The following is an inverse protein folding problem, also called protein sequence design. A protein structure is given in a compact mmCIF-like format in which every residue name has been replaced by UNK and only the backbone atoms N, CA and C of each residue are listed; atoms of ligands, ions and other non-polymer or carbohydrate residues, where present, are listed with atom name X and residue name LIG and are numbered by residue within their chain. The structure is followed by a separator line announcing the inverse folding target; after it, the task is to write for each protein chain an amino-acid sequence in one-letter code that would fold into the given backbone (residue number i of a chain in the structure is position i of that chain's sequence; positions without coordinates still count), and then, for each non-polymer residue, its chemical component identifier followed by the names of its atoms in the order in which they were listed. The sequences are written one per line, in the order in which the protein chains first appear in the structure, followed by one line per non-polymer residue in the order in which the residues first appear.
data_IF_632325852356
#
_entry.id   IF_632325852356
#
_cell.length_a   1.000
_cell.length_b   1.000
_cell.length_c   1.000
_cell.angle_alpha   90.00
_cell.angle_beta   90.00
_cell.angle_gamma   90.00
#
_symmetry.space_group_name_H-M   'P 1'
#
loop_
_entity.id
_entity.type
_entity.pdbx_description
1 polymer ?
#
# COMPACT_ATOMS: atom_id res chain seq x y z
N UNK A 1 4.12 -1.98 -10.88
CA UNK A 1 3.03 -2.48 -11.35
C UNK A 1 2.71 -1.47 -12.69
N UNK A 2 3.43 -0.46 -13.71
CA UNK A 2 3.03 0.32 -14.69
C UNK A 2 3.39 -0.99 -15.72
N UNK A 3 4.48 -1.61 -15.93
CA UNK A 3 3.94 -2.81 -17.17
C UNK A 3 2.78 -3.57 -17.40
N UNK A 4 2.00 -3.94 -15.81
CA UNK A 4 0.86 -4.74 -16.15
C UNK A 4 -0.38 -3.86 -16.62
N UNK A 5 0.00 -2.93 -16.27
CA UNK A 5 -1.18 -1.75 -16.79
C UNK A 5 -1.04 -1.09 -18.10
N UNK A 6 0.34 -1.33 -18.65
CA UNK A 6 0.48 -0.56 -20.34
C UNK A 6 1.31 -1.87 -20.40
N UNK A 7 0.46 -3.12 -20.43
CA UNK A 7 0.50 -4.01 -21.27
C UNK A 7 0.23 -4.24 -22.49
N UNK A 8 0.08 -4.50 -23.48
CA UNK A 8 -0.33 -4.96 -24.89
C UNK A 8 -1.98 -4.35 -25.25
N UNK A 9 -2.90 -5.45 -24.11
CA UNK A 9 -4.19 -5.22 -24.23
C UNK A 9 -4.59 -3.95 -23.75
N UNK A 10 -3.75 -3.07 -23.26
CA UNK A 10 -4.50 -1.36 -23.32
C UNK A 10 -4.18 -0.56 -24.52
N UNK A 11 -3.56 -1.42 -25.51
CA UNK A 11 -3.50 -0.30 -26.52
C UNK A 11 -2.60 0.79 -26.42
N UNK A 12 -3.22 2.05 -26.78
CA UNK A 12 -2.85 3.25 -27.07
C UNK A 12 -3.19 3.98 -25.19
N UNK A 13 -4.24 3.21 -24.42
CA UNK A 13 -4.36 3.70 -23.25
C UNK A 13 -3.86 3.05 -21.83
N UNK A 14 -2.61 2.72 -22.13
CA UNK A 14 -1.42 2.55 -21.18
C UNK A 14 -1.72 3.77 -19.79
N UNK A 15 -1.83 3.02 -18.53
CA UNK A 15 -2.07 3.74 -17.46
C UNK A 15 -0.67 3.85 -16.89
N UNK A 16 -0.34 4.83 -16.13
CA UNK A 16 0.57 5.34 -15.46
C UNK A 16 0.30 5.42 -13.96
N UNK A 17 0.86 4.36 -13.10
CA UNK A 17 1.21 4.28 -11.82
C UNK A 17 1.95 4.88 -10.79
N UNK A 18 1.27 5.87 -10.28
CA UNK A 18 2.02 7.47 -9.80
C UNK A 18 1.63 6.70 -8.17
N UNK A 19 3.00 6.70 -7.79
CA UNK A 19 3.36 7.06 -6.31
C UNK A 19 3.59 8.20 -5.69
N UNK A 20 2.61 8.87 -4.37
CA UNK A 20 2.38 9.80 -3.87
C UNK A 20 3.87 9.37 -2.96
N UNK A 21 3.65 10.27 -1.72
CA UNK A 21 4.93 10.31 -1.09
C UNK A 21 3.92 8.95 0.54
N UNK A 22 5.07 8.18 0.73
CA UNK A 22 4.51 7.11 1.77
C UNK A 22 4.10 8.18 3.31
N UNK A 23 2.98 7.74 3.65
CA UNK A 23 2.12 7.71 4.57
C UNK A 23 2.38 6.60 5.66
N UNK A 24 2.72 6.93 6.56
CA UNK A 24 2.89 6.18 8.07
C UNK A 24 2.11 6.37 9.10
N UNK A 25 1.02 5.69 9.68
CA UNK A 25 0.32 5.43 10.79
C UNK A 25 0.46 4.89 12.05
N UNK A 26 0.33 4.92 13.04
CA UNK A 26 0.51 4.04 14.01
C UNK A 26 -0.91 3.65 14.53
N UNK A 27 -1.11 2.39 14.17
CA UNK A 27 -1.98 1.82 14.67
C UNK A 27 -1.76 0.09 14.75
N UNK A 28 -1.34 -0.45 15.92
CA UNK A 28 -0.61 -1.61 15.89
C UNK A 28 -1.60 -2.42 16.14
N UNK A 29 -3.35 -2.61 16.37
CA UNK A 29 -4.44 -2.97 16.29
C UNK A 29 -4.57 -3.78 14.77
N UNK A 30 -3.78 -2.58 14.19
CA UNK A 30 -4.42 -3.34 12.79
C UNK A 30 -3.05 -4.12 11.59
N UNK A 31 -2.22 -4.44 12.48
CA UNK A 31 -0.79 -5.06 11.68
C UNK A 31 -1.43 -6.25 11.30
N UNK A 32 -2.49 -6.75 11.86
CA UNK A 32 -3.32 -8.49 12.03
C UNK A 32 -4.28 -8.02 11.61
N UNK A 33 -5.01 -8.29 10.81
CA UNK A 33 -6.56 -8.43 10.55
C UNK A 33 -6.54 -9.82 10.09
N UNK A 34 -8.21 -10.07 11.28
CA UNK A 34 -8.44 -11.47 11.77
C UNK A 34 -10.25 -11.23 11.01
N UNK A 35 -10.96 -9.98 11.47
CA UNK A 35 -11.84 -9.71 11.16
C UNK A 35 -12.54 -8.48 9.92
N UNK A 36 -13.79 -8.93 9.78
CA UNK A 36 -14.19 -8.01 8.57
C UNK A 36 -14.55 -6.16 9.55
N UNK A 37 -14.43 -6.32 10.61
CA UNK A 37 -14.53 -4.57 11.64
C UNK A 37 -12.90 -4.03 11.28
N UNK A 38 -12.07 -5.43 11.01
CA UNK A 38 -10.79 -4.43 11.34
C UNK A 38 -10.28 -4.11 9.53
N UNK A 39 -10.20 -4.80 8.76
CA UNK A 39 -10.96 -4.58 7.12
C UNK A 39 -11.56 -3.39 7.01
N UNK A 40 -12.66 -2.79 7.85
CA UNK A 40 -13.04 -1.96 7.78
C UNK A 40 -12.47 -1.23 8.69
N UNK A 41 -11.61 -0.60 9.58
CA UNK A 41 -11.45 -0.01 10.13
C UNK A 41 -9.79 0.53 9.34
N UNK A 42 -9.17 -0.67 8.83
CA UNK A 42 -7.95 -0.01 8.11
C UNK A 42 -8.41 0.80 6.66
N UNK A 43 -9.17 0.75 5.84
CA UNK A 43 -9.60 1.03 4.80
C UNK A 43 -10.45 2.56 5.58
N UNK A 44 -10.80 2.81 6.43
CA UNK A 44 -11.42 3.91 7.22
C UNK A 44 -10.24 4.93 7.41
N UNK A 45 -8.97 4.57 7.22
CA UNK A 45 -8.07 5.68 7.66
C UNK A 45 -7.67 6.31 6.26
N UNK A 46 -8.43 6.44 5.66
CA UNK A 46 -7.99 6.84 3.86
C UNK A 46 -7.29 8.26 4.01
N UNK A 47 -6.57 8.57 3.16
CA UNK A 47 -5.54 9.84 3.33
C UNK A 47 -5.41 10.35 1.58
N UNK A 48 -6.45 11.39 1.60
CA UNK A 48 -6.46 11.88 0.24
C UNK A 48 -8.17 12.01 -0.29
N UNK A 49 -7.83 12.21 -1.81
CA UNK A 49 -8.89 12.38 -2.27
C UNK A 49 -9.43 10.86 -2.98
N UNK A 50 -10.79 11.08 -2.78
CA UNK A 50 -11.67 9.84 -3.42
C UNK A 50 -11.29 8.96 -5.18
N UNK A 51 -10.61 9.63 -5.35
CA UNK A 51 -9.79 9.76 -6.65
C UNK A 51 -8.33 8.84 -6.41
N UNK A 52 -7.99 8.86 -5.40
CA UNK A 52 -6.67 8.83 -4.93
C UNK A 52 -6.68 7.23 -4.67
N UNK A 53 -6.19 5.98 -4.57
CA UNK A 53 -5.90 4.96 -3.84
C UNK A 53 -4.78 4.52 -3.05
N UNK A 54 -4.79 3.91 -2.10
CA UNK A 54 -4.30 3.72 -0.62
C UNK A 54 -4.27 2.18 -1.00
N UNK A 55 -2.76 1.88 -0.77
CA UNK A 55 -2.83 0.20 -0.07
C UNK A 55 -1.97 0.28 1.41
N UNK A 56 -2.31 -0.02 2.58
CA UNK A 56 -1.66 -1.02 3.10
C UNK A 56 -0.93 -1.93 3.48
N UNK A 57 0.22 -1.81 3.81
CA UNK A 57 0.59 -3.11 4.29
C UNK A 57 0.68 -3.30 6.41
N UNK A 58 0.52 -4.27 6.10
CA UNK A 58 -0.06 -4.87 7.27
C UNK A 58 1.08 -6.19 7.30
N UNK A 59 1.29 -6.70 8.78
CA UNK A 59 2.02 -8.18 9.21
C UNK A 59 1.47 -9.57 8.71
N UNK A 60 -0.26 -9.68 8.94
CA UNK A 60 -0.66 -10.85 8.14
C UNK A 60 -2.44 -10.57 8.11
N UNK A 61 -2.85 -11.21 7.45
CA UNK A 61 -4.59 -10.94 6.81
C UNK A 61 -4.98 -12.30 6.71
N UNK A 62 -5.84 -12.94 7.82
CA UNK A 62 -7.18 -13.81 7.60
C UNK A 62 -7.83 -14.07 7.20
N UNK A 63 -8.44 -12.73 6.65
CA UNK A 63 -10.18 -12.13 6.70
C UNK A 63 -10.10 -10.80 5.44
N UNK A 64 -11.11 -11.57 4.42
CA UNK A 64 -11.83 -10.77 3.38
C UNK A 64 -12.67 -11.14 3.02
N UNK A 65 -13.39 -10.44 2.29
CA UNK A 65 -14.78 -10.69 1.72
C UNK A 65 -15.94 -11.20 2.67
N UNK A 66 -15.85 -11.29 4.10
CA UNK A 66 -16.88 -11.75 4.80
C UNK A 66 -16.33 -13.10 5.47
N UNK A 67 -14.84 -13.78 4.93
CA UNK A 67 -14.41 -15.19 5.30
C UNK A 67 -13.62 -15.25 5.94
N UNK A 68 -12.98 -16.09 6.89
CA UNK A 68 -12.00 -16.31 7.48
C UNK A 68 -10.89 -17.29 6.45
N UNK A 69 -9.64 -17.25 6.17
CA UNK A 69 -8.43 -18.09 5.23
C UNK A 69 -7.21 -17.01 5.79
N UNK A 70 -6.50 -18.03 5.95
CA UNK A 70 -4.99 -17.64 6.67
C UNK A 70 -4.19 -18.01 5.32
N UNK A 71 -4.86 -18.25 4.15
CA UNK A 71 -4.11 -18.59 2.86
C UNK A 71 -4.27 -16.76 1.92
N UNK A 72 -4.46 -15.68 2.86
CA UNK A 72 -4.52 -14.81 2.10
C UNK A 72 -4.07 -13.88 2.22
N UNK A 73 -3.61 -12.80 0.88
CA UNK A 73 -2.16 -12.07 0.49
C UNK A 73 -2.32 -10.67 0.68
N UNK A 74 -3.75 -10.53 0.24
CA UNK A 74 -4.49 -9.18 0.08
C UNK A 74 -5.53 -8.98 0.11
N UNK A 75 -6.52 -8.22 0.69
CA UNK A 75 -7.90 -7.86 0.30
C UNK A 75 -7.97 -6.19 -0.03
N UNK A 76 -9.06 -6.23 -1.03
CA UNK A 76 -9.50 -4.79 -1.48
C UNK A 76 -11.06 -4.79 -1.69
N UNK A 77 -11.10 -3.33 -1.32
CA UNK A 77 -12.78 -3.00 -1.57
C UNK A 77 -12.87 -3.08 -3.10
N UNK A 78 -13.77 -3.67 -3.32
CA UNK A 78 -14.64 -4.18 -4.99
C UNK A 78 -16.13 -3.25 -5.24
N UNK A 79 -16.05 -2.39 -6.11
CA UNK A 79 -15.01 -1.33 -5.91
C UNK A 79 -14.86 -0.81 -5.08
N UNK A 80 -13.83 0.04 -5.23
CA UNK A 80 -13.40 1.01 -4.30
C UNK A 80 -12.25 1.61 -4.13
N UNK A 81 -11.29 2.57 -3.19
CA UNK A 81 -10.11 2.98 -3.54
C UNK A 81 -9.04 2.83 -2.40
N UNK A 82 -9.73 1.64 -1.66
CA UNK A 82 -8.44 1.08 -0.45
C UNK A 82 -8.08 -0.41 -0.70
N UNK A 83 -7.31 -0.85 -0.27
CA UNK A 83 -6.55 -2.48 -0.01
C UNK A 83 -5.73 -2.55 0.79
N UNK A 84 -5.57 -3.57 1.08
CA UNK A 84 -4.24 -4.16 2.36
C UNK A 84 -4.38 -5.52 1.79
N UNK A 85 -2.42 -5.68 2.26
CA UNK A 85 -1.67 -6.86 1.76
C UNK A 85 -1.07 -6.87 3.00
N UNK A 86 -0.23 -8.49 3.19
CA UNK A 86 0.68 -8.56 3.41
C UNK A 86 2.05 -8.13 3.29
N UNK A 87 2.82 -7.31 3.42
CA UNK A 87 3.98 -6.97 4.06
C UNK A 87 5.55 -7.54 3.15
N UNK A 88 5.30 -8.82 3.75
CA UNK A 88 6.15 -10.37 3.24
C UNK A 88 6.25 -10.59 2.05
N UNK A 89 4.88 -10.75 1.63
CA UNK A 89 4.57 -11.08 0.12
C UNK A 89 4.62 -10.31 -0.70
N UNK A 90 4.12 -9.29 -0.35
CA UNK A 90 4.48 -7.30 -1.19
C UNK A 90 5.53 -7.53 -1.62
N UNK A 91 6.66 -7.85 -0.65
CA UNK A 91 8.41 -8.01 -0.45
C UNK A 91 8.77 -8.72 -1.82
N UNK A 92 7.81 -10.00 -1.98
CA UNK A 92 8.63 -11.50 -2.39
C UNK A 92 8.06 -11.15 -4.02
N UNK A 93 8.34 -12.47 -4.54
CA UNK A 93 8.71 -12.44 -5.84
C UNK A 93 7.43 -12.58 -6.27
N UNK A 94 6.15 -12.50 -5.88
CA UNK A 94 4.57 -11.87 -6.63
C UNK A 94 4.16 -10.57 -6.43
N UNK A 95 5.31 -9.54 -5.76
CA UNK A 95 4.77 -8.52 -4.78
C UNK A 95 3.97 -7.69 -6.28
N UNK A 96 4.51 -7.68 -7.38
CA UNK A 96 3.75 -6.39 -8.29
C UNK A 96 2.22 -7.34 -8.44
N UNK A 97 2.36 -8.59 -8.70
CA UNK A 97 1.33 -9.40 -9.19
C UNK A 97 0.34 -9.08 -8.06
N UNK A 98 0.45 -9.06 -6.58
CA UNK A 98 -0.46 -8.72 -5.45
C UNK A 98 -0.98 -7.68 -5.63
N UNK A 99 0.02 -6.13 -5.57
CA UNK A 99 -0.60 -5.23 -6.17
C UNK A 99 -1.66 -4.62 -6.99
N UNK A 100 -1.35 -5.41 -8.49
CA UNK A 100 -2.07 -5.03 -9.03
C UNK A 100 -3.41 -6.09 -9.50
N UNK A 101 -3.47 -7.11 -8.63
CA UNK A 101 -4.42 -7.83 -8.38
C UNK A 101 -5.19 -7.15 -7.43
N UNK A 102 -5.09 -6.61 -6.79
CA UNK A 102 -5.77 -5.76 -5.16
C UNK A 102 -6.00 -4.20 -6.02
N UNK A 103 -5.31 -3.98 -6.87
CA UNK A 103 -5.64 -2.84 -7.29
C UNK A 103 -6.76 -2.95 -8.38
N UNK A 104 -6.79 -3.99 -9.53
CA UNK A 104 -7.58 -4.70 -10.24
C UNK A 104 -9.33 -5.04 -9.40
N UNK A 105 -9.02 -5.12 -7.93
CA UNK A 105 -10.51 -5.11 -7.12
C UNK A 105 -11.17 -3.91 -7.27
N UNK A 106 -10.41 -2.73 -7.10
CA UNK A 106 -11.02 -1.30 -6.90
C UNK A 106 -11.26 -0.55 -7.96
N UNK A 107 -10.63 -1.12 -9.26
CA UNK A 107 -11.15 -0.99 -10.39
C UNK A 107 -12.26 -1.72 -10.86
N UNK A 108 -13.08 -2.20 -10.11
CA UNK A 108 -14.17 -3.03 -10.45
C UNK A 108 -14.12 -4.57 -11.16
N UNK A 109 -12.83 -4.72 -10.83
CA UNK A 109 -12.79 -6.32 -11.09
C UNK A 109 -12.96 -7.24 -10.79
N UNK A 110 -13.52 -8.41 -10.72
CA UNK A 110 -14.33 -9.49 -9.93
C UNK A 110 -12.57 -11.19 -10.20
N UNK A 111 -12.72 -11.99 -9.52
CA UNK A 111 -12.53 -12.87 -9.72
C UNK A 111 -12.34 -13.57 -10.92
N UNK A 112 -11.52 -14.55 -11.29
CA UNK A 112 -11.05 -14.79 -12.90
C UNK A 112 -10.60 -16.32 -12.76
N UNK A 113 -10.41 -17.51 -13.66
CA UNK A 113 -10.19 -18.31 -13.37
C UNK A 113 -8.77 -18.42 -14.68
N UNK A 114 -7.78 -19.29 -14.30
CA UNK A 114 -6.99 -19.57 -15.54
C UNK A 114 -5.63 -18.69 -15.36
N UNK A 115 -4.85 -18.13 -16.50
CA UNK A 115 -3.61 -17.62 -16.36
C UNK A 115 -4.43 -15.92 -16.65
N UNK A 116 -4.60 -15.26 -15.42
CA UNK A 116 -5.30 -14.63 -15.84
C UNK A 116 -4.62 -13.17 -14.22
N UNK A 117 -4.54 -11.79 -14.19
CA UNK A 117 -4.13 -11.07 -13.17
C UNK A 117 -5.34 -11.43 -12.32
N UNK A 118 -7.08 -11.52 -12.42
CA UNK A 118 -7.40 -11.85 -11.23
C UNK A 118 -7.73 -13.17 -10.89
N UNK A 119 -6.76 -14.00 -11.24
CA UNK A 119 -6.97 -15.58 -10.74
C UNK A 119 -6.79 -15.19 -8.85
N UNK A 120 -7.94 -15.89 -8.17
CA UNK A 120 -7.84 -15.87 -6.76
C UNK A 120 -6.83 -16.80 -6.27
N UNK A 121 -5.65 -17.00 -7.37
CA UNK A 121 -4.22 -17.00 -6.13
C UNK A 121 -3.44 -16.79 -7.43
N UNK A 122 -2.15 -16.25 -6.28
CA UNK A 122 -1.01 -15.92 -7.37
C UNK A 122 -0.41 -17.09 -7.92
N UNK A 123 -0.24 -16.61 -9.26
CA UNK A 123 0.60 -17.58 -9.54
C UNK A 123 1.26 -17.22 -11.57
N UNK A 124 1.43 -16.05 -11.04
CA UNK A 124 2.51 -15.35 -11.92
C UNK A 124 2.20 -15.41 -13.66
N UNK A 125 0.96 -14.63 -13.46
CA UNK A 125 0.24 -14.40 -14.57
C UNK A 125 -0.62 -13.01 -14.84
N UNK A 126 -0.02 -12.11 -15.66
CA UNK A 126 -0.50 -10.43 -14.98
C UNK A 126 -1.20 -10.36 -16.30
N UNK A 127 -1.68 -11.02 -16.70
CA UNK A 127 -2.53 -10.49 -18.30
C UNK A 127 -3.81 -10.48 -17.66
N UNK A 128 -4.38 -9.16 -18.57
CA UNK A 128 -5.66 -8.42 -18.71
C UNK A 128 -6.27 -8.79 -19.85
N UNK A 129 -7.51 -9.38 -19.86
CA UNK A 129 -8.23 -9.52 -21.14
C UNK A 129 -8.85 -8.15 -21.58
N UNK A 130 -9.39 -7.76 -22.81
CA UNK A 130 -9.50 -6.49 -23.39
C UNK A 130 -10.97 -5.99 -22.70
N UNK A 131 -11.94 -6.98 -22.41
CA UNK A 131 -13.04 -6.27 -21.21
C UNK A 131 -12.76 -6.36 -19.84
N UNK A 132 -11.37 -6.75 -19.12
CA UNK A 132 -11.00 -5.92 -17.81
C UNK A 132 -10.42 -4.60 -18.01
N UNK A 133 -9.71 -4.58 -19.33
CA UNK A 133 -8.95 -2.98 -19.60
C UNK A 133 -9.86 -2.20 -19.69
N UNK A 134 -11.22 -2.40 -20.11
CA UNK A 134 -12.64 -1.71 -20.74
C UNK A 134 -13.36 -1.26 -19.30
N UNK A 135 -13.12 -2.19 -18.44
CA UNK A 135 -13.82 -1.98 -17.07
C UNK A 135 -12.87 -1.02 -16.25
N UNK A 136 -11.62 -1.61 -16.09
CA UNK A 136 -10.37 -0.54 -15.61
C UNK A 136 -10.64 1.31 -15.92
N UNK A 137 -10.83 0.94 -17.38
CA UNK A 137 -10.75 2.69 -18.10
C UNK A 137 -12.28 3.35 -17.75
N UNK A 138 -12.78 2.56 -17.43
CA UNK A 138 -14.34 3.14 -17.15
C UNK A 138 -14.41 3.41 -15.87
N UNK A 139 -13.42 3.33 -14.67
CA UNK A 139 -13.21 3.46 -13.17
C UNK A 139 -12.84 5.04 -13.14
N UNK A 140 -13.61 5.61 -11.82
CA UNK A 140 -13.43 7.00 -11.89
C UNK A 140 -11.81 6.95 -10.97
N UNK A 141 -11.03 6.27 -10.59
CA UNK A 141 -9.84 6.21 -10.19
C UNK A 141 -8.69 6.42 -11.03
N UNK A 142 -9.57 5.88 -12.45
CA UNK A 142 -8.48 6.05 -13.47
C UNK A 142 -8.86 7.58 -13.98
N UNK A 143 -7.53 8.63 -13.92
CA UNK A 143 -7.32 10.15 -14.36
C UNK A 143 -6.57 10.12 -15.37
N UNK A 144 -6.67 11.41 -16.27
CA UNK A 144 -6.01 11.40 -17.09
C UNK A 144 -5.45 13.08 -17.47
N UNK A 145 -4.38 13.11 -17.59
CA UNK A 145 -3.38 14.29 -17.95
C UNK A 145 -2.52 14.25 -19.41
N UNK A 146 -1.93 15.57 -19.32
CA UNK A 146 -1.13 15.50 -20.66
C UNK A 146 -0.04 14.68 -21.51
N UNK A 147 0.06 13.96 -20.37
CA UNK A 147 1.08 12.67 -20.17
C UNK A 147 0.48 11.32 -20.56
N UNK A 148 -1.22 11.21 -20.73
CA UNK A 148 -2.06 9.97 -20.77
C UNK A 148 -2.75 9.95 -19.26
N UNK A 149 -3.67 8.26 -19.57
CA UNK A 149 -3.78 8.15 -18.44
C UNK A 149 -3.11 7.86 -16.96
N UNK A 150 -3.58 7.89 -15.75
CA UNK A 150 -2.43 7.25 -14.44
C UNK A 150 -3.77 7.02 -13.45
N UNK A 151 -3.22 6.33 -12.46
CA UNK A 151 -3.81 6.24 -11.21
C UNK A 151 -2.58 6.76 -10.02
N UNK A 152 -2.95 7.64 -9.34
CA UNK A 152 -2.58 7.97 -8.37
C UNK A 152 -2.67 7.41 -6.72
N UNK A 153 -1.53 6.69 -6.44
CA UNK A 153 -1.62 5.79 -5.42
C UNK A 153 -0.98 6.52 -4.30
N UNK A 154 -1.53 6.36 -2.72
CA UNK A 154 -0.42 6.58 -1.60
C UNK A 154 -0.17 4.92 -1.22
N UNK A 155 1.33 5.09 -0.68
CA UNK A 155 1.17 3.54 0.28
C UNK A 155 1.44 4.00 1.60
N UNK A 156 0.62 3.06 2.55
CA UNK A 156 -0.04 3.41 3.74
C UNK A 156 1.23 2.35 4.54
N UNK A 157 2.15 2.79 5.30
CA UNK A 157 2.54 2.05 6.57
C UNK A 157 1.95 2.09 7.50
N UNK A 158 1.60 1.08 7.98
CA UNK A 158 0.85 0.57 9.63
C UNK A 158 1.63 0.35 10.40
N UNK A 159 2.31 1.31 11.22
CA UNK A 159 3.50 0.65 12.04
C UNK A 159 2.80 0.55 13.70
N UNK A 160 3.48 -0.29 14.42
CA UNK A 160 3.70 -0.89 15.91
C UNK A 160 3.59 0.23 17.04
N UNK A 161 4.79 1.52 16.62
CA UNK A 161 4.57 2.48 17.43
C UNK A 161 5.59 3.69 16.03
N UNK A 162 5.25 5.21 16.67
CA UNK A 162 6.17 6.02 15.91
C UNK A 162 7.93 6.15 15.76
N UNK A 163 8.12 6.24 15.01
CA UNK A 163 9.84 5.86 14.66
C UNK A 163 10.30 6.96 15.56
N UNK A 164 10.99 6.85 16.28
CA UNK A 164 11.56 7.97 16.88
C UNK A 164 12.87 7.98 16.38
N UNK A 165 12.72 9.50 15.62
CA UNK A 165 14.29 9.77 15.34
C UNK A 165 15.47 9.66 16.47
N UNK A 166 16.59 9.36 16.43
CA UNK A 166 17.25 9.72 18.29
C UNK A 166 17.92 11.60 17.54
N UNK A 167 17.41 12.28 18.38
CA UNK A 167 17.29 13.83 18.38
C UNK A 167 18.84 13.78 19.17
N UNK A 168 19.77 14.09 18.22
CA UNK A 168 21.34 14.52 18.68
C UNK A 168 21.30 15.18 19.86
N UNK A 169 21.90 14.69 21.18
CA UNK A 169 21.87 15.15 22.26
C UNK A 169 22.39 16.69 22.09
N UNK A 170 21.44 17.83 22.50
CA UNK A 170 22.08 19.12 22.26
C UNK A 170 23.73 18.86 22.77
N UNK A 171 24.11 19.80 21.82
CA UNK A 171 25.73 20.15 22.46
C UNK A 171 25.83 20.81 23.84
N UNK A 172 24.95 21.28 24.56
CA UNK A 172 24.57 21.92 25.84
C UNK A 172 24.82 20.99 26.88
N UNK A 173 24.72 19.65 26.69
CA UNK A 173 24.79 18.02 27.80
C UNK A 173 26.49 18.32 27.24
N UNK A 174 27.10 18.44 26.45
CA UNK A 174 28.15 18.20 25.94
C UNK A 174 29.17 18.88 27.30
N UNK A 175 28.84 20.59 26.85
CA UNK A 175 29.40 21.83 27.63
C UNK A 175 29.11 22.33 29.06
N UNK A 176 28.04 21.61 29.45
CA UNK A 176 27.37 21.41 31.18
C UNK A 176 28.53 20.13 31.48
N UNK A 177 28.76 19.27 31.07
CA UNK A 177 30.00 17.87 31.64
C UNK A 177 31.10 19.29 31.29
N UNK A 178 31.85 19.80 30.66
CA UNK A 178 32.86 20.44 30.35
C UNK A 178 33.20 21.62 30.61
N UNK A 179 32.11 22.39 31.16
CA UNK A 179 32.11 23.26 32.35
C UNK A 179 32.32 22.72 33.66
N UNK A 180 31.40 22.30 34.13
CA UNK A 180 32.28 20.92 35.15
C UNK A 180 33.37 20.30 35.19
N UNK A 181 34.29 19.98 34.49
CA UNK A 181 35.33 19.90 34.68
C UNK A 181 36.51 20.79 34.79
N UNK A 182 35.64 21.79 33.99
CA UNK A 182 37.10 23.17 34.50
C UNK A 182 36.63 23.84 35.46
N UNK A 183 35.58 23.75 35.91
CA UNK A 183 35.25 24.69 37.43
C UNK A 183 35.94 23.81 38.70
N UNK A 184 36.24 22.01 38.44
CA UNK A 184 36.93 21.36 39.62
C UNK A 184 38.13 21.71 39.77
N UNK A 185 38.84 22.33 38.38
CA UNK A 185 40.56 22.51 38.21
C UNK A 185 40.74 23.39 38.58
N UNK A 186 39.84 24.63 39.16
CA UNK A 186 40.43 26.06 39.88
C UNK A 186 39.94 26.15 41.06
N UNK A 187 39.44 24.87 41.96
CA UNK A 187 39.19 24.72 43.14
C UNK A 187 40.67 23.82 43.80
N UNK A 188 41.90 23.40 43.16
CA UNK A 188 42.78 22.49 43.98
C UNK A 188 44.11 23.43 43.88
#
# INVERSE_FOLDING_TARGET
MDSIFSQASFGSSAIDIRYGATTEIVAPDLLTITTGAEVSSVFGLHVGAANVVNFYFIDTLSFCGGVFNTGFAGCGELPGNDFVVESSIAAGGFGAELLAHELGHNLGLGHQGGGNLMNSSLNGNTSLTAGQVANILASPLVQSDSSGFFININPILILAEAVSVPVPAPATALLMLLGLLVVRRRAA
#
